data_IF_774929778535
#
_entry.id   IF_774929778535
#
_cell.length_a   1.000
_cell.length_b   1.000
_cell.length_c   1.000
_cell.angle_alpha   90.00
_cell.angle_beta   90.00
_cell.angle_gamma   90.00
#
_symmetry.space_group_name_H-M   'P 1'
#
loop_
_entity.id
_entity.type
_entity.pdbx_description
1 polymer ?
#
# COMPACT_ATOMS: atom_id res chain seq x y z
N UNK A 1 3.27 8.71 6.03
CA UNK A 1 3.87 8.14 5.55
C UNK A 1 3.68 7.12 5.79
N UNK A 2 2.82 5.84 5.50
CA UNK A 2 3.35 4.80 6.20
C UNK A 2 4.54 3.62 5.52
N UNK A 3 5.34 3.47 6.11
CA UNK A 3 6.29 2.60 6.15
C UNK A 3 6.21 1.03 5.92
N UNK A 4 5.68 0.43 6.49
CA UNK A 4 4.90 -1.13 7.02
C UNK A 4 4.24 -0.79 7.14
N UNK A 5 3.35 -2.74 6.69
CA UNK A 5 2.44 -3.35 7.02
C UNK A 5 2.52 -4.59 7.53
N UNK A 6 1.51 -4.98 8.15
CA UNK A 6 1.47 -6.49 8.81
C UNK A 6 -0.02 -6.98 8.24
N UNK A 7 0.46 -8.15 7.68
CA UNK A 7 -0.49 -8.90 7.12
C UNK A 7 -0.57 -10.43 7.32
N UNK A 8 -1.35 -11.05 7.57
CA UNK A 8 -2.24 -12.45 7.60
C UNK A 8 -2.84 -12.89 7.22
N UNK A 9 -1.53 -14.57 6.45
CA UNK A 9 -2.28 -15.52 5.54
C UNK A 9 -2.10 -16.79 6.47
N UNK A 10 -3.77 -17.35 6.69
CA UNK A 10 -3.74 -18.39 7.45
C UNK A 10 -2.86 -18.29 9.14
N UNK A 11 -1.69 -18.84 9.55
CA UNK A 11 -1.01 -18.96 10.38
C UNK A 11 -0.38 -17.93 10.34
N UNK A 12 0.52 -17.36 9.05
CA UNK A 12 1.09 -16.77 8.93
C UNK A 12 1.18 -15.13 8.55
N UNK A 13 2.29 -14.54 9.73
CA UNK A 13 2.49 -13.29 9.92
C UNK A 13 3.11 -12.72 9.00
N UNK A 14 2.85 -11.87 8.16
CA UNK A 14 4.01 -10.70 7.14
C UNK A 14 4.02 -10.24 7.65
N UNK A 15 5.17 -9.54 7.69
CA UNK A 15 5.99 -8.32 7.91
C UNK A 15 6.55 -7.51 7.04
N UNK A 16 5.89 -6.60 5.94
CA UNK A 16 5.93 -6.03 5.09
C UNK A 16 6.11 -4.58 4.61
N UNK A 17 8.30 -3.91 4.21
CA UNK A 17 8.29 -2.55 4.35
C UNK A 17 8.02 -2.41 3.36
N UNK A 18 8.05 -0.68 2.86
CA UNK A 18 8.21 -0.46 1.10
C UNK A 18 9.66 -0.46 0.92
N UNK A 19 10.40 -0.11 1.72
CA UNK A 19 11.98 0.18 1.22
C UNK A 19 12.60 -1.24 0.68
N UNK A 20 11.57 -2.21 0.71
CA UNK A 20 11.91 -3.90 0.00
C UNK A 20 11.53 -3.51 -0.76
N UNK A 21 12.28 -3.87 -2.18
CA UNK A 21 11.87 -4.20 -3.73
C UNK A 21 11.34 -5.29 -3.99
N UNK A 22 10.82 -5.73 -3.02
CA UNK A 22 9.82 -7.44 -2.95
C UNK A 22 8.70 -7.24 -2.09
N UNK A 23 8.60 -6.02 -1.67
CA UNK A 23 7.17 -5.89 -0.70
C UNK A 23 6.08 -5.86 -1.78
N UNK A 24 5.08 -6.82 -1.44
CA UNK A 24 3.85 -6.93 -1.50
C UNK A 24 2.63 -6.89 -0.94
N UNK A 25 1.49 -6.48 -1.05
CA UNK A 25 0.28 -6.89 -0.09
C UNK A 25 -0.38 -7.78 0.00
N UNK A 26 -1.43 -8.56 0.08
CA UNK A 26 -2.42 -9.21 -0.25
C UNK A 26 -3.48 -8.23 -0.47
N UNK A 27 -4.18 -8.33 -1.73
CA UNK A 27 -5.31 -6.82 -1.68
C UNK A 27 -6.30 -8.02 -2.31
N UNK A 28 -7.51 -7.77 -1.36
CA UNK A 28 -8.66 -7.80 -2.24
C UNK A 28 -9.43 -7.46 -3.10
N UNK A 29 -9.60 -7.70 -4.85
CA UNK A 29 -9.64 -7.27 -5.30
C UNK A 29 -11.62 -7.56 -5.65
N UNK A 30 -12.11 -5.90 -5.69
CA UNK A 30 -13.38 -5.60 -5.39
C UNK A 30 -13.78 -6.51 -6.39
N UNK A 31 -13.92 -6.08 -7.93
CA UNK A 31 -14.50 -6.69 -9.38
C UNK A 31 -14.68 -8.36 -9.37
N UNK A 32 -13.16 -9.07 -9.16
CA UNK A 32 -13.30 -10.83 -8.73
C UNK A 32 -13.75 -11.04 -7.83
N UNK A 33 -13.63 -10.44 -6.39
CA UNK A 33 -13.23 -10.83 -5.23
C UNK A 33 -12.08 -11.99 -4.90
N UNK A 34 -11.05 -11.43 -5.99
CA UNK A 34 -10.02 -12.66 -5.83
C UNK A 34 -9.38 -12.02 -4.74
N UNK A 35 -8.43 -12.50 -3.93
CA UNK A 35 -7.03 -12.30 -3.21
C UNK A 35 -5.62 -12.39 -4.30
N UNK A 36 -4.83 -11.09 -4.46
CA UNK A 36 -3.52 -11.42 -4.98
C UNK A 36 -2.81 -10.66 -4.29
N UNK A 37 -1.35 -10.69 -4.45
CA UNK A 37 -0.34 -10.35 -4.17
C UNK A 37 -0.08 -9.24 -4.91
N UNK A 38 -0.13 -8.23 -4.47
CA UNK A 38 -0.04 -6.81 -5.14
C UNK A 38 1.54 -6.14 -5.12
N UNK A 39 2.05 -5.80 -5.74
CA UNK A 39 3.81 -4.89 -5.57
C UNK A 39 3.10 -4.07 -5.04
N UNK A 40 4.42 -3.83 -3.73
CA UNK A 40 3.61 -2.19 -3.52
C UNK A 40 4.05 -1.33 -3.75
N UNK A 41 3.96 -0.91 -5.09
CA UNK A 41 4.03 0.79 -5.70
C UNK A 41 5.54 0.82 -5.98
N UNK A 42 5.66 1.66 -6.88
CA UNK A 42 7.00 1.59 -7.71
C UNK A 42 8.28 2.72 -6.77
N UNK A 43 9.38 2.11 -6.99
CA UNK A 43 10.50 2.85 -6.39
C UNK A 43 11.04 4.02 -7.23
N UNK A 44 11.44 5.06 -7.14
CA UNK A 44 11.87 5.92 -8.00
C UNK A 44 12.85 5.26 -8.99
N UNK A 45 13.94 4.41 -8.58
CA UNK A 45 14.69 3.86 -9.63
C UNK A 45 14.41 2.79 -10.21
N UNK A 46 13.71 2.00 -9.63
CA UNK A 46 12.66 0.92 -10.58
C UNK A 46 12.10 1.18 -11.94
N UNK A 47 12.33 0.41 -12.81
CA UNK A 47 12.00 1.01 -14.44
C UNK A 47 9.96 0.87 -14.48
N UNK A 48 9.40 1.43 -15.15
CA UNK A 48 8.11 1.11 -15.43
C UNK A 48 6.95 2.49 -15.23
N UNK A 49 6.16 2.23 -16.01
CA UNK A 49 5.56 3.07 -15.65
C UNK A 49 4.13 3.23 -14.84
N UNK A 50 4.17 2.52 -13.69
CA UNK A 50 3.58 2.53 -12.50
C UNK A 50 3.68 3.59 -11.66
N UNK A 51 2.86 3.79 -10.81
CA UNK A 51 2.80 4.99 -9.79
C UNK A 51 3.81 5.05 -8.84
N UNK A 52 4.60 6.14 -9.04
CA UNK A 52 5.45 6.01 -8.17
C UNK A 52 5.09 6.17 -6.34
N UNK A 53 5.44 5.08 -5.60
CA UNK A 53 5.18 5.25 -4.42
C UNK A 53 4.31 4.77 -3.39
N UNK A 54 4.05 3.93 -2.29
CA UNK A 54 3.07 2.98 -2.00
C UNK A 54 1.88 3.38 -1.77
N UNK A 55 1.63 4.86 -2.32
CA UNK A 55 0.37 6.31 -1.47
C UNK A 55 -0.08 6.51 -2.54
N UNK A 56 -1.32 7.20 -2.19
CA UNK A 56 -1.83 7.85 -3.39
C UNK A 56 -3.11 9.00 -2.10
N UNK A 57 -3.26 10.43 -2.71
CA UNK A 57 -3.58 11.03 -1.79
C UNK A 57 -5.10 10.80 -2.23
N UNK A 58 -6.08 10.77 -1.61
CA UNK A 58 -7.35 10.50 -2.09
C UNK A 58 -7.88 11.46 -2.68
N UNK A 59 -8.04 12.98 -2.76
CA UNK A 59 -8.08 14.08 -3.65
C UNK A 59 -7.31 13.56 -4.70
N UNK A 60 -6.02 13.52 -4.90
CA UNK A 60 -5.85 13.23 -6.23
C UNK A 60 -6.47 11.89 -7.13
N UNK A 61 -7.04 10.53 -6.42
CA UNK A 61 -7.72 9.63 -6.66
C UNK A 61 -9.04 10.29 -7.35
N UNK A 62 -9.80 10.92 -6.36
CA UNK A 62 -11.29 11.42 -7.12
C UNK A 62 -10.93 12.63 -8.38
N UNK A 63 -10.07 13.31 -8.10
CA UNK A 63 -9.77 14.03 -9.46
C UNK A 63 -9.17 13.57 -10.49
N UNK A 64 -9.22 12.59 -10.49
CA UNK A 64 -8.90 11.39 -11.54
C UNK A 64 -7.32 11.48 -12.13
N UNK A 65 -6.81 11.69 -10.95
CA UNK A 65 -5.06 11.72 -11.07
C UNK A 65 -4.48 10.23 -11.19
N UNK A 66 -5.02 9.79 -11.21
CA UNK A 66 -4.86 7.99 -11.32
C UNK A 66 -5.21 7.20 -12.67
N UNK A 67 -6.57 7.81 -13.53
CA UNK A 67 -7.07 7.22 -14.69
C UNK A 67 -6.06 6.67 -15.73
N UNK A 68 -4.53 7.33 -15.62
CA UNK A 68 -3.89 7.01 -16.71
C UNK A 68 -3.04 5.60 -16.15
N UNK A 69 -3.29 5.30 -14.90
CA UNK A 69 -2.82 3.90 -14.56
C UNK A 69 -4.14 2.72 -14.57
N UNK A 70 -5.17 2.98 -15.28
CA UNK A 70 -6.41 2.07 -15.12
C UNK A 70 -6.70 1.57 -13.98
N UNK A 71 -6.80 1.86 -13.00
CA UNK A 71 -6.71 1.27 -11.63
C UNK A 71 -8.05 1.13 -11.24
N UNK A 72 -7.91 -0.77 -10.35
CA UNK A 72 -8.59 -1.48 -10.33
C UNK A 72 -9.07 -1.51 -8.79
N UNK A 73 -10.11 -0.87 -7.93
CA UNK A 73 -10.59 -1.50 -6.75
C UNK A 73 -10.06 -2.44 -6.09
N UNK A 74 -9.60 -1.95 -5.06
CA UNK A 74 -9.13 -3.40 -4.16
C UNK A 74 -9.17 -2.88 -2.38
N UNK A 75 -9.80 -4.01 -1.65
CA UNK A 75 -9.08 -3.94 -0.14
C UNK A 75 -7.49 -4.60 0.25
N UNK A 76 -6.70 -4.03 1.09
CA UNK A 76 -5.23 -4.32 1.40
C UNK A 76 -5.81 -5.36 2.57
N UNK A 77 -5.36 -6.37 2.59
CA UNK A 77 -5.56 -7.38 4.00
C UNK A 77 -4.61 -7.12 4.82
N UNK A 78 -4.83 -5.90 5.43
CA UNK A 78 -3.92 -5.73 6.32
C UNK A 78 -4.43 -5.70 7.87
N UNK A 79 -3.58 -5.76 8.98
CA UNK A 79 -3.90 -5.88 10.38
C UNK A 79 -3.74 -4.62 10.83
N UNK A 80 -2.44 -4.30 10.44
CA UNK A 80 -1.77 -3.01 11.43
C UNK A 80 -0.81 -2.26 10.19
N UNK A 81 -0.57 -0.95 10.37
CA UNK A 81 0.32 -0.06 9.32
C UNK A 81 0.97 0.97 10.61
N UNK A 82 2.17 1.05 10.09
CA UNK A 82 3.26 2.09 10.46
C UNK A 82 2.82 3.22 10.69
N UNK A 83 2.91 3.67 11.59
CA UNK A 83 2.79 5.32 11.72
C UNK A 83 3.83 6.38 11.95
N UNK A 84 4.25 7.07 11.86
CA UNK A 84 5.55 7.84 12.61
C UNK A 84 4.58 8.96 13.02
N UNK A 85 5.19 9.05 14.13
CA UNK A 85 4.78 9.87 15.70
C UNK A 85 5.98 10.95 15.36
N UNK A 86 5.20 12.44 15.36
CA UNK A 86 5.99 13.26 15.19
C UNK A 86 6.04 14.33 13.87
N UNK A 87 6.30 15.37 13.83
CA UNK A 87 6.28 16.87 12.99
C UNK A 87 6.98 16.71 11.84
N UNK A 88 6.61 16.65 10.86
CA UNK A 88 7.66 17.22 9.52
C UNK A 88 8.64 17.72 9.63
N UNK A 89 9.99 17.46 9.61
CA UNK A 89 11.26 17.92 9.93
C UNK A 89 12.14 17.37 11.43
N UNK A 90 10.94 16.41 12.18
CA UNK A 90 11.85 15.64 13.26
C UNK A 90 12.86 14.52 12.85
N UNK A 91 14.10 15.01 13.68
CA UNK A 91 14.89 13.65 13.15
C UNK A 91 14.72 12.51 14.43
N UNK A 92 14.58 11.29 14.05
CA UNK A 92 14.73 10.24 14.89
C UNK A 92 12.74 9.96 15.47
N UNK A 93 12.32 9.89 14.68
CA UNK A 93 10.40 9.80 14.73
C UNK A 93 10.35 8.55 15.06
N UNK A 94 9.56 8.31 16.56
CA UNK A 94 9.32 6.77 17.09
C UNK A 94 7.92 6.38 15.88
N UNK A 95 8.44 4.81 15.72
CA UNK A 95 7.26 4.45 14.45
C UNK A 95 6.21 3.34 15.60
N UNK A 96 5.34 3.58 15.53
CA UNK A 96 4.14 2.92 16.20
C UNK A 96 3.08 1.79 15.02
N UNK A 97 2.86 1.03 15.37
CA UNK A 97 1.67 -0.42 14.76
C UNK A 97 0.45 0.21 15.00
N UNK A 98 -0.45 0.80 14.05
CA UNK A 98 -1.66 1.24 14.31
C UNK A 98 -2.88 0.20 13.58
N UNK A 99 -3.47 -0.49 14.56
CA UNK A 99 -4.39 -1.71 13.96
C UNK A 99 -5.68 -1.23 13.31
N UNK A 100 -5.86 -1.99 11.64
CA UNK A 100 -7.33 -2.42 11.05
C UNK A 100 -7.95 -3.07 11.35
N UNK A 101 -9.45 -2.36 11.68
CA UNK A 101 -10.50 -3.23 12.12
C UNK A 101 -11.29 -3.74 10.58
N UNK A 102 -10.60 -3.80 9.30
CA UNK A 102 -11.30 -3.69 8.40
C UNK A 102 -10.22 -3.83 6.96
N UNK A 103 -9.26 -3.30 7.03
CA UNK A 103 -7.99 -3.32 6.35
C UNK A 103 -7.72 -1.87 5.97
N UNK A 104 -6.74 -1.71 4.56
CA UNK A 104 -6.75 -0.66 4.05
C UNK A 104 -7.45 -0.44 2.58
N UNK A 105 -7.77 0.74 2.21
CA UNK A 105 -8.11 0.77 0.81
C UNK A 105 -7.34 0.96 -0.62
N UNK A 106 -7.15 0.23 -1.30
CA UNK A 106 -5.94 0.46 -2.29
C UNK A 106 -6.76 0.54 -3.66
N UNK A 107 -5.38 0.85 -4.61
CA UNK A 107 -5.51 1.41 -6.20
C UNK A 107 -4.26 0.29 -6.42
N UNK A 108 -4.91 -0.47 -7.39
CA UNK A 108 -3.93 -1.62 -8.38
C UNK A 108 -3.98 -1.39 -9.43
N UNK A 109 -2.75 -1.20 -10.23
CA UNK A 109 -2.98 -0.54 -11.65
C UNK A 109 -3.46 -1.49 -12.48
N UNK A 110 -3.70 -1.30 -13.54
CA UNK A 110 -4.79 -2.90 -14.27
C UNK A 110 -3.97 -3.10 -15.41
N UNK A 111 -2.41 -2.77 -15.53
CA UNK A 111 -1.51 -3.18 -16.94
C UNK A 111 -0.54 -3.97 -15.41
N UNK A 112 0.70 -4.72 -15.60
CA UNK A 112 2.16 -4.49 -14.99
C UNK A 112 2.98 -4.69 -16.25
#
# INVERSE_FOLDING_TARGET
MCGGVEAREADKVWKIYFPNPKAAIPVLLEESGQLDWIHWGRRKEEPGNGPQGGWARLSTVQSGGWEKYRPRRGFGMVQRFMEKEGRPGEKNRTSHLVRCAGGIRARVPGHW
#
